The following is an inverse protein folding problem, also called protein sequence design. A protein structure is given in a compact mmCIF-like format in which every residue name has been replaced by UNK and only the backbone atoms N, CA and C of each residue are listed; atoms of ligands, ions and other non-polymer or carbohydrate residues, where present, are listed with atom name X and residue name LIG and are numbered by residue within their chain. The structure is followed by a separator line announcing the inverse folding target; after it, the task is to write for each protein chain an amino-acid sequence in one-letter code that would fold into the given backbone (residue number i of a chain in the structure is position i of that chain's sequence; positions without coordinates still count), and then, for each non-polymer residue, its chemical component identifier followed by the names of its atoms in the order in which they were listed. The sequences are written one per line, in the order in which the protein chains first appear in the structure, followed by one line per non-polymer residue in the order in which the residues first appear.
data_IF_057987112681
#
_entry.id   IF_057987112681
#
_cell.length_a   1.000
_cell.length_b   1.000
_cell.length_c   1.000
_cell.angle_alpha   90.00
_cell.angle_beta   90.00
_cell.angle_gamma   90.00
#
_symmetry.space_group_name_H-M   'P 1'
#
loop_
_entity.id
_entity.type
_entity.pdbx_description
1 polymer ?
#
# COMPACT_ATOMS: atom_id res chain seq x y z
N UNK A 1 -55.35 38.16 -22.42
CA UNK A 1 -54.26 38.97 -22.24
C UNK A 1 -52.74 38.80 -22.08
N UNK A 2 -52.07 38.70 -22.83
CA UNK A 2 -50.31 38.25 -23.15
C UNK A 2 -49.99 40.04 -23.00
N UNK A 3 -49.23 40.01 -21.49
CA UNK A 3 -48.60 41.50 -21.72
C UNK A 3 -47.72 42.01 -22.64
N UNK A 4 -47.33 42.71 -23.24
CA UNK A 4 -45.89 43.15 -23.79
C UNK A 4 -45.02 43.06 -23.06
N UNK A 5 -44.10 41.96 -23.45
CA UNK A 5 -42.95 42.10 -22.53
C UNK A 5 -42.09 43.03 -22.52
N UNK A 6 -41.72 44.30 -22.43
CA UNK A 6 -40.46 45.04 -22.22
C UNK A 6 -39.33 44.08 -23.06
N UNK A 7 -38.22 44.73 -24.32
CA UNK A 7 -37.52 43.99 -24.48
C UNK A 7 -36.38 43.84 -23.67
N UNK A 8 -36.36 45.08 -22.48
CA UNK A 8 -34.88 45.10 -21.53
C UNK A 8 -35.13 43.99 -20.43
N UNK A 9 -37.12 43.89 -20.49
CA UNK A 9 -37.15 42.73 -19.48
C UNK A 9 -36.91 41.30 -19.81
N UNK A 10 -37.16 41.11 -21.08
CA UNK A 10 -36.40 39.85 -21.71
C UNK A 10 -35.26 39.62 -21.50
N UNK A 11 -34.10 40.47 -21.75
CA UNK A 11 -32.79 40.52 -21.39
C UNK A 11 -32.08 40.41 -20.33
N UNK A 12 -33.05 41.11 -19.34
CA UNK A 12 -32.87 40.46 -18.36
C UNK A 12 -32.51 39.48 -17.44
N UNK A 13 -33.98 38.75 -17.87
CA UNK A 13 -34.42 37.55 -17.29
C UNK A 13 -33.70 36.20 -18.21
N UNK A 14 -33.06 36.64 -19.18
CA UNK A 14 -32.20 35.46 -19.99
C UNK A 14 -31.04 35.84 -19.26
N UNK A 15 -30.43 36.99 -19.30
CA UNK A 15 -29.53 36.95 -18.65
C UNK A 15 -28.92 36.46 -17.49
N UNK A 16 -30.15 36.26 -16.61
CA UNK A 16 -30.07 36.15 -14.76
C UNK A 16 -30.01 34.47 -15.17
N UNK A 17 -30.83 34.07 -16.17
CA UNK A 17 -30.99 32.76 -16.35
C UNK A 17 -29.38 32.28 -16.61
N UNK A 18 -28.97 32.80 -17.58
CA UNK A 18 -27.80 32.06 -17.84
C UNK A 18 -26.80 32.29 -17.60
N UNK A 19 -26.72 33.07 -16.28
CA UNK A 19 -25.36 33.43 -14.53
C UNK A 19 -25.73 32.44 -14.04
N UNK A 20 -27.22 32.15 -13.90
CA UNK A 20 -27.19 31.10 -12.50
C UNK A 20 -26.50 29.38 -13.08
N UNK A 21 -27.39 29.54 -14.44
CA UNK A 21 -26.61 27.95 -15.04
C UNK A 21 -25.23 28.18 -14.82
N UNK A 22 -24.34 28.97 -15.18
CA UNK A 22 -22.98 29.34 -15.58
C UNK A 22 -22.23 28.84 -14.30
N UNK A 23 -23.10 29.58 -13.21
CA UNK A 23 -22.62 29.40 -11.57
C UNK A 23 -22.34 28.02 -10.87
N UNK A 24 -23.91 27.47 -11.27
CA UNK A 24 -24.33 26.15 -10.65
C UNK A 24 -23.27 25.25 -11.62
N UNK A 25 -22.85 25.86 -12.96
CA UNK A 25 -22.27 24.26 -13.93
C UNK A 25 -20.34 24.57 -12.86
N UNK A 26 -20.37 25.82 -12.71
CA UNK A 26 -18.78 26.27 -12.06
C UNK A 26 -18.57 25.62 -10.65
N UNK A 27 -19.91 25.65 -9.60
CA UNK A 27 -19.72 25.21 -8.27
C UNK A 27 -19.44 23.76 -8.59
N UNK A 28 -20.22 22.49 -9.98
CA UNK A 28 -20.62 21.23 -9.98
C UNK A 28 -19.04 21.13 -10.47
N UNK A 29 -18.47 21.84 -11.13
CA UNK A 29 -17.02 21.63 -11.94
C UNK A 29 -15.92 21.85 -10.39
N UNK A 30 -16.12 22.69 -10.05
CA UNK A 30 -15.41 23.20 -8.52
C UNK A 30 -15.62 22.11 -7.27
N UNK A 31 -16.64 21.42 -7.15
CA UNK A 31 -17.09 20.37 -6.27
C UNK A 31 -16.16 19.03 -6.90
N UNK A 32 -15.95 18.78 -8.27
CA UNK A 32 -15.55 17.44 -8.69
C UNK A 32 -14.07 17.60 -8.71
N UNK A 33 -13.29 19.15 -9.06
CA UNK A 33 -12.16 19.23 -8.79
C UNK A 33 -11.24 19.28 -7.49
N UNK A 34 -12.35 19.67 -6.77
CA UNK A 34 -11.96 19.42 -5.29
C UNK A 34 -11.81 18.36 -4.57
N UNK A 35 -12.78 17.13 -5.06
CA UNK A 35 -12.51 16.29 -4.84
C UNK A 35 -11.72 15.24 -5.23
N UNK A 36 -10.70 15.49 -6.64
CA UNK A 36 -10.25 15.18 -7.30
C UNK A 36 -8.68 15.22 -7.48
N UNK A 37 -8.35 16.38 -6.94
CA UNK A 37 -7.07 17.26 -6.44
C UNK A 37 -6.21 16.38 -5.27
N UNK A 38 -6.70 16.08 -4.06
CA UNK A 38 -6.22 15.58 -3.05
C UNK A 38 -5.97 14.43 -3.39
N UNK A 39 -7.25 13.62 -4.30
CA UNK A 39 -6.92 11.80 -4.46
C UNK A 39 -5.86 11.78 -5.44
N UNK A 40 -5.41 12.33 -6.14
CA UNK A 40 -4.33 11.85 -7.09
C UNK A 40 -2.82 12.03 -6.50
N UNK A 41 -2.84 12.66 -5.31
CA UNK A 41 -1.13 12.76 -4.51
C UNK A 41 -1.32 11.33 -3.78
N UNK A 42 -2.31 10.73 -2.91
CA UNK A 42 -2.64 9.48 -2.18
C UNK A 42 -2.73 8.62 -3.22
N UNK A 43 -3.21 8.61 -4.11
CA UNK A 43 -3.34 7.47 -5.00
C UNK A 43 -1.75 6.96 -5.60
N UNK A 44 -0.63 8.09 -5.92
CA UNK A 44 0.56 7.57 -6.19
C UNK A 44 1.28 6.98 -4.60
N UNK A 45 1.09 7.48 -4.00
CA UNK A 45 2.01 7.30 -2.46
C UNK A 45 1.47 5.22 -2.07
N UNK A 46 0.63 5.27 -2.49
CA UNK A 46 -0.35 4.41 -2.17
C UNK A 46 0.35 2.73 -3.06
N UNK A 47 0.61 3.52 -4.40
CA UNK A 47 1.62 2.20 -5.40
C UNK A 47 2.75 1.90 -4.98
N UNK A 48 3.17 2.69 -4.74
CA UNK A 48 4.68 3.02 -3.93
C UNK A 48 5.17 2.26 -3.12
N UNK A 49 4.65 2.56 -1.74
CA UNK A 49 4.66 1.91 -0.48
C UNK A 49 4.33 0.41 -0.56
N UNK A 50 2.92 0.04 -1.53
CA UNK A 50 2.43 -1.18 -1.48
C UNK A 50 3.78 -2.13 -2.36
N UNK A 51 4.80 -1.86 -3.27
CA UNK A 51 5.30 -2.27 -3.60
C UNK A 51 6.67 -2.89 -2.69
N UNK A 52 7.03 -1.72 -2.00
CA UNK A 52 8.00 -1.72 -0.55
C UNK A 52 7.56 -2.75 0.39
N UNK A 53 6.11 -2.54 0.81
CA UNK A 53 5.66 -3.82 1.93
C UNK A 53 5.56 -4.85 1.28
N UNK A 54 4.95 -5.07 -0.09
CA UNK A 54 4.63 -6.47 -0.54
C UNK A 54 6.43 -7.48 -0.68
N UNK A 55 7.52 -6.48 -1.09
CA UNK A 55 8.72 -7.69 -1.11
C UNK A 55 9.11 -7.87 0.78
N UNK A 56 8.95 -7.12 1.62
CA UNK A 56 9.57 -7.15 2.78
C UNK A 56 8.55 -8.27 3.40
N UNK A 57 7.23 -8.24 3.58
CA UNK A 57 5.61 -8.97 3.96
C UNK A 57 6.07 -10.43 3.37
N UNK A 58 6.38 -10.47 2.01
CA UNK A 58 7.27 -11.64 1.45
C UNK A 58 8.52 -12.61 1.75
N UNK A 59 8.92 -12.12 1.97
CA UNK A 59 10.34 -11.87 2.66
C UNK A 59 10.55 -12.69 4.15
N UNK A 60 9.88 -12.02 4.62
CA UNK A 60 9.38 -12.32 6.55
C UNK A 60 7.98 -13.34 6.95
N UNK A 61 7.04 -13.46 6.34
CA UNK A 61 6.23 -13.95 5.89
C UNK A 61 6.18 -15.40 5.51
N UNK A 62 6.42 -15.54 4.36
CA UNK A 62 6.56 -16.46 3.13
C UNK A 62 6.40 -17.55 4.12
N UNK A 63 6.59 -18.01 4.80
CA UNK A 63 6.21 -19.74 5.78
C UNK A 63 6.28 -19.34 7.00
N UNK A 64 5.30 -20.87 7.72
CA UNK A 64 4.59 -20.71 8.93
C UNK A 64 5.86 -21.40 10.03
N UNK A 65 7.05 -21.59 9.59
CA UNK A 65 8.39 -21.92 10.14
C UNK A 65 9.06 -20.92 11.01
N UNK A 66 9.48 -21.61 11.96
CA UNK A 66 10.29 -20.41 12.80
C UNK A 66 11.65 -20.53 12.19
N UNK A 67 12.18 -18.76 12.25
CA UNK A 67 13.28 -18.94 11.63
C UNK A 67 14.58 -18.82 12.16
N UNK A 68 15.33 -20.10 11.05
CA UNK A 68 16.51 -20.52 11.68
C UNK A 68 17.85 -19.82 11.49
N UNK A 69 19.19 -19.69 11.95
CA UNK A 69 20.33 -19.26 11.56
C UNK A 69 20.40 -18.92 10.42
N UNK A 70 20.27 -20.48 9.41
CA UNK A 70 20.12 -20.25 7.83
C UNK A 70 19.52 -18.78 7.26
N UNK A 71 18.61 -18.68 7.94
CA UNK A 71 17.73 -17.62 7.23
C UNK A 71 18.16 -16.17 7.45
N UNK A 72 19.21 -15.87 8.42
CA UNK A 72 19.76 -14.93 8.88
C UNK A 72 20.23 -13.32 7.59
N UNK A 73 20.72 -14.09 6.95
CA UNK A 73 21.19 -13.14 5.29
C UNK A 73 19.69 -12.49 4.70
N UNK A 74 18.86 -13.32 5.19
CA UNK A 74 17.65 -13.11 3.95
C UNK A 74 16.60 -12.14 5.03
N UNK A 75 16.85 -12.33 6.31
CA UNK A 75 16.47 -11.55 7.32
C UNK A 75 16.49 -9.87 7.59
N UNK A 76 18.21 -9.93 7.35
CA UNK A 76 19.08 -8.57 6.89
C UNK A 76 18.76 -8.20 6.00
N UNK A 77 17.93 -8.76 5.04
CA UNK A 77 17.96 -8.08 3.43
C UNK A 77 16.60 -7.70 3.65
N UNK A 78 15.49 -8.31 4.02
CA UNK A 78 13.93 -7.80 4.22
C UNK A 78 14.07 -6.36 5.64
N UNK A 79 15.07 -6.73 6.82
CA UNK A 79 15.07 -5.20 7.61
C UNK A 79 15.62 -4.50 6.62
N UNK A 80 16.58 -4.37 6.29
CA UNK A 80 17.25 -3.10 5.54
C UNK A 80 16.58 -2.55 4.63
N UNK A 81 15.31 -3.04 3.81
CA UNK A 81 14.31 -2.57 2.73
C UNK A 81 13.22 -2.31 3.78
N UNK A 82 12.72 -2.51 5.05
CA UNK A 82 11.80 -1.93 5.77
C UNK A 82 12.37 -0.47 6.43
N UNK A 83 13.56 -0.77 6.60
CA UNK A 83 13.96 0.47 6.92
C UNK A 83 14.56 1.63 6.33
N UNK A 84 15.00 1.39 5.07
CA UNK A 84 15.18 1.93 3.90
C UNK A 84 13.48 2.68 3.58
N UNK A 85 12.54 2.08 3.50
CA UNK A 85 10.89 2.27 2.97
C UNK A 85 10.01 2.10 3.75
N UNK A 86 10.50 1.89 5.24
CA UNK A 86 9.00 1.83 5.91
C UNK A 86 8.45 2.87 6.61
N UNK A 87 7.56 3.26 7.22
CA UNK A 87 7.03 3.77 7.89
C UNK A 87 7.50 3.96 9.39
N UNK A 88 7.60 5.38 9.93
CA UNK A 88 7.91 5.26 10.92
C UNK A 88 7.52 3.79 12.95
N UNK A 89 6.81 3.54 12.53
CA UNK A 89 6.34 2.52 13.42
C UNK A 89 6.84 0.63 13.11
N UNK A 90 6.87 0.75 11.50
CA UNK A 90 7.78 -0.34 11.18
C UNK A 90 9.48 -0.29 11.02
N UNK A 91 10.01 1.13 10.89
CA UNK A 91 10.81 1.39 11.33
C UNK A 91 11.20 1.10 12.07
N UNK A 92 10.71 1.37 13.45
CA UNK A 92 11.24 1.32 15.25
C UNK A 92 11.34 -0.33 15.00
N UNK A 93 10.61 -1.00 14.48
CA UNK A 93 10.58 -2.54 14.68
C UNK A 93 11.50 -3.14 13.78
N UNK A 94 11.69 -2.69 12.87
CA UNK A 94 12.63 -3.01 12.20
C UNK A 94 13.90 -2.81 12.54
N UNK A 95 14.55 -1.93 13.10
CA UNK A 95 15.54 -1.20 14.01
C UNK A 95 15.71 -2.06 15.43
N UNK A 96 14.66 -2.83 16.13
CA UNK A 96 14.60 -3.33 16.86
C UNK A 96 15.77 -5.22 16.53
N UNK A 97 14.86 -5.67 15.85
CA UNK A 97 14.80 -6.67 15.09
C UNK A 97 16.70 -6.87 14.46
N UNK A 98 16.91 -5.87 13.78
CA UNK A 98 18.30 -5.50 13.18
C UNK A 98 19.12 -5.47 13.82
N UNK A 99 18.76 -5.29 15.44
CA UNK A 99 20.15 -4.93 16.66
C UNK A 99 20.28 -6.55 17.15
N UNK A 100 19.09 -6.97 17.33
CA UNK A 100 18.81 -8.74 18.15
C UNK A 100 19.77 -9.72 16.92
N UNK A 101 19.29 -9.21 15.71
CA UNK A 101 19.98 -9.66 14.54
C UNK A 101 21.34 -9.64 14.40
N UNK A 102 22.30 -8.47 14.76
CA UNK A 102 23.71 -8.29 14.57
C UNK A 102 24.21 -8.37 16.23
N UNK A 103 23.47 -9.03 17.52
CA UNK A 103 23.59 -9.04 18.66
C UNK A 103 23.79 -10.82 18.10
N UNK A 104 23.68 -11.32 17.41
CA UNK A 104 23.67 -13.06 16.53
C UNK A 104 22.56 -13.62 17.40
N UNK A 105 21.44 -12.86 18.09
CA UNK A 105 20.24 -13.43 18.75
C UNK A 105 19.32 -13.77 17.32
N UNK A 106 18.22 -14.48 17.56
CA UNK A 106 17.36 -14.84 16.79
C UNK A 106 16.22 -13.47 16.88
N UNK A 107 15.90 -13.19 15.58
CA UNK A 107 14.97 -11.43 16.60
C UNK A 107 13.56 -11.76 16.43
N UNK A 108 12.68 -11.32 17.25
CA UNK A 108 11.15 -11.43 17.06
C UNK A 108 10.96 -10.63 16.02
N UNK A 109 10.59 -10.76 14.81
CA UNK A 109 9.68 -10.26 14.16
C UNK A 109 8.09 -10.49 13.62
N UNK A 110 7.38 -10.92 14.54
CA UNK A 110 5.86 -11.23 14.90
C UNK A 110 5.56 -9.97 15.09
N UNK A 111 5.88 -8.82 15.67
CA UNK A 111 5.00 -7.49 16.01
C UNK A 111 5.23 -6.63 14.15
N UNK A 112 6.79 -6.72 13.92
CA UNK A 112 6.69 -6.08 12.41
C UNK A 112 5.61 -6.94 11.20
N UNK A 113 5.70 -8.28 11.70
CA UNK A 113 4.36 -8.99 10.64
C UNK A 113 3.30 -8.81 10.92
N UNK A 114 2.77 -8.73 12.16
CA UNK A 114 1.63 -8.09 12.49
C UNK A 114 0.93 -6.87 11.71
N UNK A 115 1.84 -5.68 12.05
CA UNK A 115 1.87 -4.71 11.52
C UNK A 115 1.19 -3.92 10.06
N UNK A 116 2.68 -5.03 9.00
CA UNK A 116 2.60 -5.34 7.89
C UNK A 116 1.63 -5.90 7.19
N UNK A 117 1.08 -6.70 8.14
CA UNK A 117 -0.47 -6.98 7.53
C UNK A 117 -1.48 -6.65 7.64
N UNK A 118 -1.54 -5.63 8.72
CA UNK A 118 -2.90 -4.78 8.85
C UNK A 118 -2.65 -3.68 8.28
N UNK A 119 -2.05 -3.42 7.76
CA UNK A 119 -1.34 -2.39 6.05
C UNK A 119 -1.72 -2.55 5.28
N UNK A 120 -1.22 -3.95 4.73
CA UNK A 120 -1.67 -4.55 3.42
C UNK A 120 -3.39 -4.27 3.40
N UNK A 121 -3.66 -5.33 4.31
CA UNK A 121 -5.42 -5.25 4.81
C UNK A 121 -6.17 -3.97 4.65
N UNK A 122 -5.60 -2.89 5.39
CA UNK A 122 -5.83 -1.42 5.08
C UNK A 122 -5.94 -0.93 3.64
N UNK A 123 -4.85 -1.30 3.09
CA UNK A 123 -4.72 -0.61 1.49
C UNK A 123 -5.51 -1.45 0.41
N UNK A 124 -6.06 -2.93 1.33
CA UNK A 124 -6.86 -3.70 0.32
C UNK A 124 -8.30 -3.48 0.62
N UNK A 125 -8.51 -2.64 1.28
CA UNK A 125 -10.05 -2.20 1.63
C UNK A 125 -10.45 -3.38 2.15
N UNK A 126 -9.92 -4.22 3.09
CA UNK A 126 -10.25 -5.56 3.78
C UNK A 126 -10.41 -5.15 5.30
N UNK A 127 -11.78 -5.92 6.22
CA UNK A 127 -11.69 -5.68 7.43
C UNK A 127 -10.39 -6.03 8.18
N UNK A 128 -10.49 -5.10 9.37
CA UNK A 128 -9.31 -5.51 10.63
C UNK A 128 -9.42 -6.75 10.67
N UNK A 129 -8.28 -7.82 10.98
CA UNK A 129 -8.41 -9.02 11.85
C UNK A 129 -9.68 -8.57 13.29
N UNK A 130 -10.10 -9.82 13.72
CA UNK A 130 -10.65 -9.47 15.13
C UNK A 130 -9.58 -10.30 16.10
N UNK A 131 -9.42 -8.83 17.26
CA UNK A 131 -8.56 -9.65 17.93
C UNK A 131 -7.61 -10.94 18.97
N UNK A 132 -9.60 -11.33 19.37
CA UNK A 132 -9.20 -12.61 19.55
C UNK A 132 -8.92 -14.10 18.24
N UNK A 133 -8.32 -13.40 17.11
CA UNK A 133 -7.47 -14.40 16.15
C UNK A 133 -6.23 -14.50 16.03
N UNK A 134 -5.70 -15.88 16.96
CA UNK A 134 -4.79 -16.33 17.33
C UNK A 134 -3.84 -16.47 15.72
N UNK A 135 -2.89 -16.52 14.94
CA UNK A 135 -2.38 -17.03 13.79
C UNK A 135 -1.25 -17.95 14.17
N UNK A 136 -1.09 -18.70 13.09
CA UNK A 136 0.86 -19.34 13.61
C UNK A 136 1.57 -18.23 13.27
N UNK A 137 2.64 -18.21 14.56
CA UNK A 137 3.81 -17.61 14.06
C UNK A 137 4.62 -17.60 12.30
N UNK A 138 4.93 -16.36 11.97
CA UNK A 138 5.13 -16.41 10.42
C UNK A 138 7.22 -16.84 10.95
N UNK A 139 7.56 -17.11 9.57
CA UNK A 139 8.78 -17.04 9.40
C UNK A 139 9.36 -16.55 8.04
N UNK A 140 10.51 -16.47 8.07
CA UNK A 140 11.21 -16.25 6.74
C UNK A 140 10.39 -17.52 5.57
N UNK A 141 9.97 -17.03 4.26
CA UNK A 141 9.74 -17.43 3.38
C UNK A 141 11.34 -18.04 2.42
N UNK A 142 10.80 -19.45 2.38
CA UNK A 142 12.24 -20.26 1.70
C UNK A 142 12.28 -19.46 0.39
N UNK A 143 13.71 -18.95 -0.18
CA UNK A 143 14.22 -18.63 -1.30
C UNK A 143 14.14 -20.37 -1.87
N UNK A 144 13.47 -21.14 -2.40
CA UNK A 144 13.35 -21.90 -3.25
C UNK A 144 14.61 -21.77 -4.38
N UNK A 145 15.51 -21.98 -4.29
CA UNK A 145 16.43 -21.91 -5.34
C UNK A 145 15.71 -22.59 -6.77
N UNK A 146 15.10 -21.90 -7.48
CA UNK A 146 14.46 -22.02 -9.04
C UNK A 146 15.78 -23.16 -9.41
N UNK A 147 15.80 -24.44 -9.07
CA UNK A 147 16.57 -24.82 -9.97
C UNK A 147 16.25 -25.08 -12.02
N UNK A 148 17.01 -24.25 -11.92
CA UNK A 148 17.20 -24.07 -13.61
C UNK A 148 17.63 -25.91 -13.65
N UNK A 149 16.88 -26.80 -14.03
CA UNK A 149 17.04 -27.83 -14.10
C UNK A 149 17.31 -27.91 -15.61
N UNK A 150 18.48 -27.16 -16.39
CA UNK A 150 19.36 -27.64 -17.24
C UNK A 150 19.48 -29.14 -17.66
N UNK A 151 18.76 -30.14 -17.75
CA UNK A 151 19.37 -31.78 -18.23
C UNK A 151 20.72 -31.63 -18.84
N UNK A 152 21.40 -31.85 -17.80
CA UNK A 152 22.60 -32.05 -18.75
C UNK A 152 22.23 -33.53 -19.74
N UNK A 153 22.10 -33.25 -20.96
CA UNK A 153 21.92 -34.46 -21.68
C UNK A 153 23.16 -34.72 -22.52
N UNK A 154 23.72 -35.50 -21.63
CA UNK A 154 24.94 -36.63 -21.94
C UNK A 154 24.68 -37.00 -23.15
N UNK A 155 24.41 -37.09 -24.33
CA UNK A 155 24.17 -37.65 -25.64
C UNK A 155 25.88 -38.33 -26.03
N UNK A 156 25.63 -39.45 -25.62
CA UNK A 156 26.96 -41.07 -26.31
C UNK A 156 26.33 -41.00 -27.87
N UNK A 157 27.44 -41.02 -28.34
CA UNK A 157 27.63 -40.82 -29.72
C UNK A 157 28.93 -40.44 -30.43
#
# INVERSE_FOLDING_TARGET
MLKELDPTTVGVTIGLSLTVALVVLAVRLWALNRLRGDRQAEARQKQERLRALLGACRALAGSFTPAAAADSRQMEEALAEVLLFGDLPQVALAAEAARELAAGQMPDVQPLVALLRADVRGLLGLAPWPDDLVLPPAGPGRVGRQGNGRSRGLDEG
#
